data_IF_559227953963
#
_entry.id   IF_559227953963
#
_cell.length_a   1.000
_cell.length_b   1.000
_cell.length_c   1.000
_cell.angle_alpha   90.00
_cell.angle_beta   90.00
_cell.angle_gamma   90.00
#
_symmetry.space_group_name_H-M   'P 1'
#
loop_
_entity.id
_entity.type
_entity.pdbx_description
1 polymer ?
#
# COMPACT_ATOMS: atom_id res chain seq x y z
N UNK A 1 10.50 -9.09 -5.38
CA UNK A 1 10.99 -8.72 -4.12
C UNK A 1 12.31 -9.05 -4.29
N UNK A 2 12.56 -10.16 -4.98
CA UNK A 2 14.21 -10.64 -4.57
C UNK A 2 14.46 -9.45 -5.34
N UNK A 3 14.40 -8.61 -6.23
CA UNK A 3 14.44 -8.04 -7.28
C UNK A 3 15.17 -6.21 -6.28
N UNK A 4 13.86 -6.29 -5.63
CA UNK A 4 13.83 -4.83 -4.69
C UNK A 4 14.61 -5.08 -3.69
N UNK A 5 15.26 -6.57 -2.50
CA UNK A 5 16.38 -6.48 -1.72
C UNK A 5 17.63 -6.43 -2.64
N UNK A 6 17.67 -7.11 -3.23
CA UNK A 6 19.03 -7.50 -4.42
C UNK A 6 19.70 -5.44 -4.54
N UNK A 7 18.78 -4.52 -4.54
CA UNK A 7 19.42 -3.19 -4.75
C UNK A 7 18.76 -2.69 -3.48
N UNK A 8 18.76 -3.13 -2.20
CA UNK A 8 18.69 -2.42 -0.78
C UNK A 8 17.22 -1.47 -0.85
N UNK A 9 15.96 -1.65 -1.44
CA UNK A 9 14.38 -1.56 -0.74
C UNK A 9 14.46 -1.90 0.56
N UNK A 10 13.54 -1.15 1.14
CA UNK A 10 13.23 -1.19 2.64
C UNK A 10 11.71 -1.29 2.57
N UNK A 11 11.49 -0.70 1.25
CA UNK A 11 9.32 -0.82 1.78
C UNK A 11 9.00 -1.04 0.04
N UNK A 12 8.37 -2.17 0.25
CA UNK A 12 7.49 -2.09 -1.22
C UNK A 12 6.25 -2.16 -0.73
N UNK A 13 5.28 -1.23 -1.43
CA UNK A 13 3.57 -1.90 -1.85
C UNK A 13 3.23 -2.27 -2.90
N UNK A 14 2.81 -3.35 -2.96
CA UNK A 14 1.90 -4.00 -4.00
C UNK A 14 0.57 -3.75 -3.59
N UNK A 15 -0.40 -3.00 -5.06
CA UNK A 15 -1.36 -2.88 -5.22
C UNK A 15 -2.29 -4.33 -5.50
N UNK A 16 -3.29 -5.14 -5.15
CA UNK A 16 -3.38 -6.17 -5.43
C UNK A 16 -4.97 -5.82 -5.64
N UNK A 17 -5.68 -5.46 -4.80
CA UNK A 17 -6.72 -4.95 -5.00
C UNK A 17 -7.55 -3.96 -4.99
N UNK A 18 -7.98 -2.97 -5.90
CA UNK A 18 -9.02 -1.52 -4.78
C UNK A 18 -10.31 -2.22 -4.51
N UNK A 19 -10.65 -0.81 -4.02
CA UNK A 19 -12.02 -0.89 -3.01
C UNK A 19 -12.76 -0.57 -4.32
N UNK A 20 -13.20 -0.32 -5.43
CA UNK A 20 -13.70 -0.35 -6.49
C UNK A 20 -13.99 -1.29 -7.45
N UNK A 21 -12.88 -2.70 -7.06
CA UNK A 21 -12.73 -3.93 -7.87
C UNK A 21 -13.84 -5.15 -6.95
N UNK A 22 -14.02 -4.47 -5.50
CA UNK A 22 -15.22 -5.77 -4.91
C UNK A 22 -16.27 -5.29 -5.01
N UNK A 23 -16.90 -4.63 -5.83
CA UNK A 23 -18.27 -4.38 -6.51
C UNK A 23 -18.08 -5.08 -7.64
N UNK A 24 -16.91 -6.06 -8.66
CA UNK A 24 -17.47 -6.91 -9.76
C UNK A 24 -18.20 -7.92 -9.20
N UNK A 25 -18.95 -8.58 -10.24
CA UNK A 25 -19.27 -9.72 -10.66
C UNK A 25 -18.72 -10.91 -9.25
N UNK A 26 -19.16 -11.76 -8.85
CA UNK A 26 -19.06 -12.76 -7.81
C UNK A 26 -17.69 -13.85 -9.07
N UNK A 27 -18.37 -14.17 -10.01
CA UNK A 27 -17.66 -14.92 -10.83
C UNK A 27 -16.13 -14.40 -10.96
N UNK A 28 -16.01 -12.88 -10.90
CA UNK A 28 -14.90 -12.94 -11.40
C UNK A 28 -14.08 -12.29 -9.86
N UNK A 29 -14.45 -11.90 -9.07
CA UNK A 29 -14.29 -11.54 -7.87
C UNK A 29 -13.58 -12.75 -6.73
N UNK A 30 -14.39 -14.15 -6.81
CA UNK A 30 -14.12 -14.58 -6.33
C UNK A 30 -12.73 -15.53 -6.28
N UNK A 31 -12.86 -15.99 -7.50
CA UNK A 31 -11.15 -16.28 -8.21
C UNK A 31 -9.93 -15.54 -7.72
N UNK A 32 -10.32 -14.59 -7.92
CA UNK A 32 -9.70 -13.20 -7.52
C UNK A 32 -8.61 -13.15 -6.38
N UNK A 33 -9.92 -12.93 -5.57
CA UNK A 33 -9.64 -12.82 -3.98
C UNK A 33 -8.49 -14.70 -3.70
N UNK A 34 -9.24 -15.98 -4.14
CA UNK A 34 -8.21 -16.58 -4.07
C UNK A 34 -6.95 -16.98 -4.48
N UNK A 35 -6.95 -16.01 -5.42
CA UNK A 35 -5.38 -16.02 -5.56
C UNK A 35 -4.77 -15.15 -5.15
N UNK A 36 -5.33 -14.18 -4.35
CA UNK A 36 -4.89 -13.76 -3.89
C UNK A 36 -4.09 -13.71 -1.85
N UNK A 37 -5.07 -14.66 -1.53
CA UNK A 37 -5.59 -15.43 -0.41
C UNK A 37 -4.10 -16.56 -0.54
N UNK A 38 -3.68 -17.30 -1.88
CA UNK A 38 -2.94 -18.26 -1.68
C UNK A 38 -1.94 -17.59 -1.99
N UNK A 39 -1.51 -16.19 -2.65
CA UNK A 39 -0.31 -15.69 -3.56
C UNK A 39 0.48 -15.12 -1.66
N UNK A 40 -0.31 -14.77 -0.59
CA UNK A 40 -0.25 -13.86 0.21
C UNK A 40 0.53 -15.15 1.53
N UNK A 41 -0.10 -16.46 1.56
CA UNK A 41 0.41 -17.59 2.23
C UNK A 41 1.72 -17.77 1.47
N UNK A 42 1.72 -18.40 0.59
CA UNK A 42 3.25 -18.53 -0.08
C UNK A 42 3.93 -17.54 0.39
N UNK A 43 3.88 -16.35 0.52
CA UNK A 43 4.99 -14.93 1.05
C UNK A 43 5.18 -15.47 2.06
N UNK A 44 4.11 -15.52 2.97
CA UNK A 44 4.30 -15.74 4.56
C UNK A 44 4.75 -16.63 5.14
N UNK A 45 4.91 -18.14 4.12
CA UNK A 45 5.31 -19.03 4.72
C UNK A 45 6.84 -19.00 4.13
N UNK A 46 7.15 -18.27 3.45
CA UNK A 46 8.81 -18.51 2.79
C UNK A 46 9.52 -17.37 4.09
N UNK A 47 8.82 -17.04 4.99
CA UNK A 47 9.33 -16.13 6.35
C UNK A 47 10.61 -15.16 5.87
N UNK A 48 10.24 -14.63 4.63
CA UNK A 48 12.10 -13.97 3.85
C UNK A 48 11.25 -12.54 4.39
N UNK A 49 10.34 -12.11 4.38
CA UNK A 49 9.82 -10.50 4.02
C UNK A 49 8.66 -10.44 5.02
N UNK A 50 8.90 -9.14 5.49
CA UNK A 50 7.67 -8.89 6.37
C UNK A 50 6.20 -8.73 5.72
N UNK A 51 5.49 -8.87 5.60
CA UNK A 51 4.11 -9.06 5.06
C UNK A 51 2.81 -7.66 6.00
N UNK A 52 2.89 -6.87 5.56
CA UNK A 52 1.98 -5.45 6.45
C UNK A 52 0.74 -5.61 5.36
N UNK A 53 -0.10 -5.82 5.67
CA UNK A 53 -1.86 -5.73 4.61
C UNK A 53 -2.24 -3.99 5.48
N UNK A 54 -2.07 -3.68 3.99
CA UNK A 54 -3.12 -2.40 3.75
C UNK A 54 -4.19 -2.56 2.69
N UNK A 55 -5.27 -1.41 3.49
CA UNK A 55 -6.32 -1.23 2.99
C UNK A 55 -7.46 -1.58 4.23
N UNK A 56 -8.89 -1.54 3.54
CA UNK A 56 -10.42 -1.53 4.21
C UNK A 56 -10.38 -2.54 4.52
N UNK A 57 -9.85 -3.86 5.04
CA UNK A 57 -9.50 -5.37 5.38
C UNK A 57 -11.58 -5.31 6.14
N UNK A 58 -12.22 -4.41 6.79
CA UNK A 58 -13.51 -4.94 7.40
C UNK A 58 -14.15 -4.74 5.80
N UNK A 59 -14.12 -4.32 4.80
CA UNK A 59 -14.83 -4.49 3.74
C UNK A 59 -14.41 -5.88 2.84
N UNK A 60 -13.12 -6.37 2.87
CA UNK A 60 -13.41 -8.15 2.51
C UNK A 60 -14.33 -8.76 3.35
N UNK A 61 -14.28 -10.42 2.31
CA UNK A 61 -14.64 -11.42 3.37
C UNK A 61 -13.84 -11.98 4.09
N UNK A 62 -14.55 -12.66 4.75
CA UNK A 62 -13.64 -13.24 6.17
C UNK A 62 -12.77 -13.34 5.85
N UNK A 63 -13.16 -14.76 4.97
CA UNK A 63 -11.48 -15.58 4.56
C UNK A 63 -10.26 -15.01 4.00
N UNK A 64 -10.77 -13.81 3.76
CA UNK A 64 -9.05 -13.02 2.73
C UNK A 64 -9.14 -12.24 3.77
N UNK A 65 -9.79 -11.35 4.73
CA UNK A 65 -9.10 -10.77 6.08
C UNK A 65 -8.57 -11.22 6.55
N UNK A 66 -8.70 -12.99 6.81
CA UNK A 66 -8.34 -13.75 7.67
C UNK A 66 -6.91 -14.03 7.45
N UNK A 67 -6.81 -14.51 6.28
CA UNK A 67 -5.52 -14.58 6.06
C UNK A 67 -4.47 -13.74 5.73
N UNK A 68 -5.16 -12.40 5.62
CA UNK A 68 -4.06 -10.85 5.58
C UNK A 68 -3.43 -10.71 6.89
N UNK A 69 -4.04 -11.00 7.81
CA UNK A 69 -4.32 -10.92 9.53
C UNK A 69 -2.77 -11.97 9.74
N UNK A 70 -3.27 -13.32 9.24
CA UNK A 70 -2.36 -14.54 10.01
C UNK A 70 -1.28 -14.46 8.92
N UNK A 71 -0.85 -13.72 7.53
CA UNK A 71 0.06 -13.53 7.25
C UNK A 71 1.06 -12.84 7.54
N UNK A 72 0.74 -11.41 8.19
CA UNK A 72 0.92 -10.34 8.67
C UNK A 72 1.88 -10.89 11.09
N UNK A 73 0.37 -11.44 11.04
CA UNK A 73 1.52 -12.61 12.15
C UNK A 73 2.37 -13.52 11.72
N UNK A 74 2.28 -14.12 10.96
CA UNK A 74 3.36 -15.32 10.97
C UNK A 74 5.04 -15.05 10.58
N UNK A 75 4.79 -13.60 9.54
CA UNK A 75 6.42 -12.60 9.47
C UNK A 75 6.51 -11.64 10.48
N UNK A 76 5.75 -11.57 11.55
CA UNK A 76 6.09 -10.50 12.77
C UNK A 76 7.45 -10.34 12.89
N UNK A 77 7.87 -11.63 12.90
CA UNK A 77 9.37 -11.47 13.99
C UNK A 77 10.43 -11.53 12.80
N UNK A 78 10.16 -11.34 11.30
CA UNK A 78 10.96 -11.03 10.11
C UNK A 78 11.42 -10.23 10.14
N UNK A 79 12.98 -9.83 9.74
CA UNK A 79 13.33 -8.68 9.63
C UNK A 79 13.87 -8.28 8.11
N UNK A 80 13.60 -7.00 7.54
CA UNK A 80 14.37 -7.06 5.93
C UNK A 80 13.38 -6.09 4.95
N UNK A 81 13.08 -6.10 3.96
CA UNK A 81 12.05 -5.82 3.59
C UNK A 81 10.84 -5.54 3.74
N UNK A 82 10.11 -4.64 4.05
CA UNK A 82 8.46 -4.55 4.15
C UNK A 82 7.69 -4.87 3.27
N UNK A 83 6.48 -5.76 3.13
CA UNK A 83 5.73 -6.00 2.12
C UNK A 83 4.59 -5.20 2.22
N UNK A 84 4.06 -3.97 1.76
CA UNK A 84 2.69 -3.58 1.69
C UNK A 84 2.02 -4.43 1.06
N UNK A 85 0.90 -4.84 1.19
CA UNK A 85 0.03 -5.81 0.35
C UNK A 85 -1.35 -5.32 0.71
N UNK A 86 -1.39 -4.24 -0.55
CA UNK A 86 -3.05 -3.39 -0.58
C UNK A 86 -3.88 -4.44 -1.60
N UNK A 87 -5.27 -4.52 -0.57
CA UNK A 87 -6.43 -5.27 -0.78
C UNK A 87 -7.59 -4.91 -0.52
N UNK A 88 -8.40 -4.40 -1.34
CA UNK A 88 -9.74 -3.87 -1.00
C UNK A 88 -8.94 -1.97 -0.65
N UNK A 89 -7.77 -1.91 -1.01
CA UNK A 89 -7.14 -0.14 -1.31
C UNK A 89 -8.07 0.74 -1.63
N UNK A 90 -8.11 2.09 -1.47
CA UNK A 90 -8.20 3.07 -2.43
C UNK A 90 -7.91 4.20 -1.37
N UNK A 91 -7.12 4.82 -1.69
CA UNK A 91 -6.22 6.25 -0.54
C UNK A 91 -7.44 7.22 -0.45
N UNK A 92 -8.41 7.42 -1.42
CA UNK A 92 -9.55 8.42 -0.39
C UNK A 92 -10.32 7.52 0.37
N UNK A 93 -10.53 6.23 0.66
CA UNK A 93 -11.26 5.56 1.48
C UNK A 93 -10.25 5.47 2.74
N UNK A 94 -8.92 5.41 2.38
CA UNK A 94 -7.57 5.51 3.37
C UNK A 94 -7.62 6.84 4.28
N UNK A 95 -7.94 7.98 3.68
CA UNK A 95 -8.21 9.46 3.91
C UNK A 95 -9.66 9.60 4.96
N UNK A 96 -10.46 8.67 4.71
CA UNK A 96 -11.84 9.33 5.37
C UNK A 96 -11.19 8.16 6.37
N UNK A 97 -10.31 6.96 6.72
CA UNK A 97 -11.07 6.44 7.41
C UNK A 97 -10.08 6.67 8.31
N UNK A 98 -8.41 7.22 8.37
CA UNK A 98 -7.86 7.74 9.02
C UNK A 98 -8.48 9.18 9.99
N UNK A 99 -9.37 9.94 8.71
CA UNK A 99 -9.91 10.92 9.62
C UNK A 99 -10.94 10.62 10.99
N UNK A 100 -11.54 9.15 10.52
CA UNK A 100 -12.43 8.72 11.16
C UNK A 100 -11.54 7.87 12.48
N UNK A 101 -10.58 7.54 12.38
CA UNK A 101 -9.47 6.98 13.17
C UNK A 101 -8.86 8.32 14.44
N UNK A 102 -8.60 9.31 13.70
CA UNK A 102 -8.25 9.80 14.47
C UNK A 102 -9.24 10.98 15.60
N UNK A 103 -10.16 11.28 15.05
CA UNK A 103 -11.73 11.56 15.62
C UNK A 103 -11.80 10.52 17.20
N UNK A 104 -12.15 9.48 16.68
CA UNK A 104 -12.60 8.27 17.75
C UNK A 104 -10.93 8.84 18.42
N UNK A 105 -9.79 8.27 18.34
CA UNK A 105 -8.55 8.45 19.42
C UNK A 105 -8.90 10.07 20.47
N UNK A 106 -8.95 10.56 19.38
CA UNK A 106 -9.44 12.12 20.61
C UNK A 106 -10.48 11.83 21.47
N UNK A 107 -11.83 11.32 20.47
CA UNK A 107 -13.20 11.73 21.19
C UNK A 107 -13.01 10.86 22.76
N UNK A 108 -12.18 9.93 22.45
CA UNK A 108 -11.76 8.56 23.72
C UNK A 108 -11.35 8.88 24.58
N UNK A 109 -9.90 9.90 24.41
CA UNK A 109 -9.40 10.92 25.24
C UNK A 109 -10.14 12.14 25.93
N UNK A 110 -11.02 12.37 25.42
CA UNK A 110 -12.07 13.36 26.05
C UNK A 110 -12.25 14.69 25.78
N UNK A 111 -11.23 14.93 24.62
CA UNK A 111 -10.85 16.55 23.76
C UNK A 111 -12.38 16.68 22.92
N UNK A 112 -12.45 17.75 22.92
CA UNK A 112 -13.77 18.75 22.04
C UNK A 112 -13.31 18.86 20.61
N UNK A 113 -14.03 18.55 19.38
CA UNK A 113 -14.18 18.86 18.15
C UNK A 113 -13.06 20.76 18.42
N UNK A 114 -13.98 21.62 18.80
CA UNK A 114 -12.89 22.61 19.08
C UNK A 114 -11.69 22.61 19.37
N UNK A 115 -10.87 21.71 20.20
CA UNK A 115 -9.41 21.42 20.27
C UNK A 115 -8.75 20.78 19.57
N UNK A 116 -9.60 19.75 18.76
CA UNK A 116 -9.08 18.90 17.61
C UNK A 116 -8.66 19.85 16.52
N UNK A 117 -10.11 20.50 16.18
CA UNK A 117 -9.39 21.51 15.03
C UNK A 117 -8.79 22.70 14.95
N UNK A 118 -8.13 22.94 16.43
CA UNK A 118 -7.00 23.97 16.34
C UNK A 118 -5.42 23.31 16.80
N UNK A 119 -5.45 21.78 16.70
CA UNK A 119 -4.20 21.25 16.95
C UNK A 119 -4.03 20.42 15.42
N UNK A 120 -4.94 19.87 14.14
CA UNK A 120 -5.17 19.29 13.58
C UNK A 120 -4.02 19.36 12.63
N UNK A 121 -2.99 18.84 12.15
CA UNK A 121 -2.70 19.10 11.28
C UNK A 121 -1.82 18.23 10.26
N UNK A 122 -0.82 18.21 9.13
CA UNK A 122 -0.86 16.76 8.38
C UNK A 122 -0.44 15.73 9.08
N UNK A 123 0.77 15.99 9.90
CA UNK A 123 1.39 14.37 10.45
C UNK A 123 0.33 13.86 11.60
N UNK A 124 -0.67 14.69 12.01
CA UNK A 124 -2.04 13.45 12.58
C UNK A 124 -2.81 12.75 11.58
N UNK A 125 -2.69 13.06 10.11
CA UNK A 125 -3.68 12.72 9.12
C UNK A 125 -2.64 11.59 9.03
N UNK A 126 -1.37 11.10 8.60
CA UNK A 126 -0.46 10.24 8.42
C UNK A 126 -0.44 9.45 9.51
N UNK A 127 -0.23 9.84 10.94
CA UNK A 127 -0.49 8.78 11.51
C UNK A 127 -1.46 7.97 11.55
N UNK A 128 -2.54 7.97 11.15
CA UNK A 128 -3.46 7.33 11.11
C UNK A 128 -3.93 6.63 9.87
N UNK A 129 -3.27 6.98 8.94
CA UNK A 129 -2.84 6.10 7.56
C UNK A 129 -2.57 4.80 7.68
N UNK A 130 -2.76 3.97 6.87
CA UNK A 130 -2.57 2.48 6.49
C UNK A 130 -1.23 2.00 7.04
N UNK A 131 -0.53 3.05 6.69
CA UNK A 131 1.10 2.94 6.09
C UNK A 131 1.76 3.90 7.50
N UNK A 132 1.05 4.11 8.19
CA UNK A 132 1.84 4.60 9.58
C UNK A 132 2.70 4.36 10.01
N UNK A 133 4.31 5.10 10.15
CA UNK A 133 4.65 4.76 10.61
C UNK A 133 6.12 4.42 9.70
N UNK A 134 5.71 4.76 8.48
CA UNK A 134 6.84 3.91 7.11
C UNK A 134 7.20 5.71 6.50
N UNK A 135 8.12 4.76 5.42
CA UNK A 135 8.63 6.59 4.92
C UNK A 135 7.22 6.50 3.64
N UNK A 136 7.28 7.56 3.07
CA UNK A 136 6.54 7.71 1.58
C UNK A 136 7.03 7.35 0.96
N UNK A 137 6.69 6.44 -0.27
CA UNK A 137 7.49 5.96 -1.30
C UNK A 137 7.94 7.14 -2.52
N UNK A 138 9.16 6.92 -2.68
CA UNK A 138 10.06 7.59 -3.63
C UNK A 138 10.03 7.55 -5.15
N UNK A 139 9.26 6.04 -4.99
CA UNK A 139 8.98 5.97 -6.98
C UNK A 139 7.75 4.87 -6.72
N UNK A 140 6.78 5.61 -7.62
CA UNK A 140 5.63 4.77 -8.02
C UNK A 140 5.75 4.09 -9.53
N UNK A 141 5.69 2.77 -9.55
CA UNK A 141 5.56 2.26 -10.95
C UNK A 141 4.10 1.91 -11.56
N UNK A 142 3.59 2.20 -12.78
CA UNK A 142 2.72 1.87 -13.09
C UNK A 142 2.45 1.36 -14.23
N UNK A 143 2.02 -0.07 -14.23
CA UNK A 143 2.20 -1.13 -15.67
C UNK A 143 1.26 -0.76 -16.47
N UNK A 144 0.68 -1.77 -17.51
CA UNK A 144 -0.38 -1.34 -18.63
C UNK A 144 -0.60 -0.35 -19.11
N UNK A 145 0.68 0.90 -19.97
CA UNK A 145 0.52 1.80 -20.29
C UNK A 145 -0.23 3.26 -19.68
N UNK A 146 -1.07 2.58 -18.51
CA UNK A 146 -1.76 3.76 -17.93
C UNK A 146 -1.12 5.04 -17.35
N UNK A 147 -1.75 6.26 -17.73
CA UNK A 147 -0.68 7.45 -17.43
C UNK A 147 -1.93 8.14 -16.06
N UNK A 148 -2.21 7.70 -15.28
CA UNK A 148 -2.95 8.05 -13.71
C UNK A 148 -2.88 7.28 -12.56
N UNK A 149 -2.86 8.14 -11.49
CA UNK A 149 -2.64 7.17 -9.79
C UNK A 149 -3.67 6.44 -9.64
N UNK A 150 -4.70 6.59 -10.15
CA UNK A 150 -6.29 5.94 -9.91
C UNK A 150 -6.19 5.69 -7.90
N UNK A 151 -6.02 6.89 -7.52
CA UNK A 151 -5.83 6.74 -6.12
C UNK A 151 -5.02 5.96 -5.29
N UNK A 152 -4.04 5.01 -5.68
CA UNK A 152 -2.82 4.43 -5.47
C UNK A 152 -2.20 5.44 -4.67
N UNK A 153 -1.64 5.20 -3.09
CA UNK A 153 -1.19 6.02 -2.15
C UNK A 153 -1.37 7.36 -2.27
N UNK A 154 -2.41 7.92 -2.31
CA UNK A 154 -2.89 9.13 -2.99
C UNK A 154 -2.08 10.66 -1.78
N UNK A 155 -2.24 9.52 -0.53
CA UNK A 155 -1.71 11.11 0.29
C UNK A 155 -0.18 10.75 0.55
N UNK A 156 0.17 9.40 0.95
CA UNK A 156 1.99 9.25 0.74
C UNK A 156 2.63 9.78 -0.94
N UNK A 157 2.25 9.25 -1.79
CA UNK A 157 2.50 10.05 -3.01
C UNK A 157 2.76 10.98 -3.72
N UNK A 158 2.34 12.28 -2.51
CA UNK A 158 2.44 13.67 -3.02
C UNK A 158 3.88 14.34 -3.67
N UNK A 159 5.10 13.33 -3.22
CA UNK A 159 6.44 13.69 -3.80
C UNK A 159 7.14 12.81 -4.23
N UNK A 160 6.16 11.68 -4.62
CA UNK A 160 6.77 10.46 -5.62
C UNK A 160 7.20 10.70 -6.97
N UNK A 161 8.17 10.17 -7.40
CA UNK A 161 8.55 10.26 -8.77
C UNK A 161 7.41 9.24 -9.40
N UNK A 162 6.86 9.50 -10.58
CA UNK A 162 6.65 8.22 -11.38
C UNK A 162 6.67 8.15 -12.50
N UNK A 163 6.92 6.68 -12.89
CA UNK A 163 6.95 5.48 -13.76
C UNK A 163 5.90 4.72 -14.60
N UNK A 164 6.18 5.01 -15.61
CA UNK A 164 4.66 4.49 -16.42
C UNK A 164 5.68 3.25 -17.64
N UNK A 165 5.20 2.19 -17.40
CA UNK A 165 5.56 1.24 -18.01
C UNK A 165 4.57 0.70 -18.96
N UNK A 166 5.13 0.28 -20.33
CA UNK A 166 3.92 -0.02 -21.51
C UNK A 166 3.15 -1.88 -20.66
N UNK A 167 4.45 -2.60 -20.63
CA UNK A 167 4.11 -4.02 -20.05
C UNK A 167 3.14 -4.53 -18.73
N UNK A 168 2.20 -5.01 -19.24
CA UNK A 168 1.02 -5.28 -18.29
C UNK A 168 1.80 -6.54 -17.17
N UNK A 169 1.31 -6.00 -15.66
CA UNK A 169 1.91 -6.93 -14.58
C UNK A 169 2.37 -8.22 -14.85
N UNK A 170 1.47 -9.44 -15.83
CA UNK A 170 2.16 -10.43 -15.90
C UNK A 170 3.24 -10.47 -16.66
N UNK A 171 3.53 -9.94 -17.44
CA UNK A 171 4.64 -9.56 -18.18
C UNK A 171 6.06 -8.59 -17.55
N UNK A 172 5.70 -8.03 -16.52
CA UNK A 172 6.59 -7.36 -16.27
C UNK A 172 7.96 -8.10 -15.43
N UNK A 173 9.38 -7.78 -16.14
CA UNK A 173 10.13 -8.57 -16.40
C UNK A 173 11.24 -7.40 -15.03
N UNK A 174 12.12 -8.07 -14.77
CA UNK A 174 13.69 -7.57 -13.78
C UNK A 174 14.29 -6.23 -14.84
N UNK A 175 14.32 -6.44 -16.10
CA UNK A 175 14.64 -5.42 -16.88
C UNK A 175 13.88 -4.26 -16.61
N UNK A 176 12.52 -4.55 -17.04
CA UNK A 176 11.85 -2.91 -17.03
C UNK A 176 11.62 -2.69 -15.37
N UNK A 177 12.11 -3.20 -14.80
CA UNK A 177 11.87 -2.99 -13.02
C UNK A 177 13.10 -1.99 -13.37
N UNK A 178 14.29 -2.77 -13.26
CA UNK A 178 15.82 -1.90 -13.77
C UNK A 178 15.75 -0.39 -14.45
N UNK A 179 14.95 -0.46 -15.85
CA UNK A 179 14.68 0.40 -16.35
C UNK A 179 13.93 1.79 -15.51
N UNK A 180 13.03 1.24 -14.60
CA UNK A 180 12.64 2.57 -13.69
C UNK A 180 13.67 2.74 -12.92
N UNK A 181 14.38 2.15 -12.08
CA UNK A 181 15.29 2.03 -11.09
C UNK A 181 16.11 3.26 -11.80
N UNK A 182 16.89 2.94 -13.01
CA UNK A 182 17.67 4.06 -13.66
C UNK A 182 17.02 5.31 -14.09
N UNK A 183 15.98 5.41 -14.60
CA UNK A 183 15.08 6.54 -14.92
C UNK A 183 15.13 6.94 -13.81
N UNK A 184 14.62 6.89 -12.80
CA UNK A 184 14.35 7.75 -11.01
C UNK A 184 15.96 7.96 -10.87
N UNK A 185 16.70 7.27 -10.91
CA UNK A 185 18.34 7.91 -10.32
C UNK A 185 18.52 8.90 -11.22
N UNK A 186 18.15 9.32 -12.67
CA UNK A 186 18.74 10.04 -13.69
C UNK A 186 17.75 10.97 -12.94
N UNK A 187 17.25 11.23 -12.36
CA UNK A 187 16.23 12.58 -12.11
C UNK A 187 16.93 13.13 -10.83
N UNK A 188 16.93 14.48 -10.80
CA UNK A 188 17.31 15.32 -10.00
C UNK A 188 16.24 15.97 -9.17
N UNK A 189 15.77 15.31 -7.76
CA UNK A 189 15.08 15.83 -6.97
C UNK A 189 15.08 17.19 -6.72
N UNK A 190 14.51 18.23 -7.00
CA UNK A 190 14.53 19.43 -6.19
C UNK A 190 13.15 19.34 -5.86
N UNK A 191 13.46 19.95 -4.53
CA UNK A 191 12.47 19.84 -3.30
C UNK A 191 11.90 21.08 -3.16
N UNK A 192 11.75 21.50 -4.67
CA UNK A 192 11.16 23.27 -3.74
C UNK A 192 11.62 24.37 -3.21
N UNK A 193 13.37 24.18 -3.97
CA UNK A 193 14.46 24.94 -3.50
C UNK A 193 15.18 25.36 -4.96
#
# INVERSE_FOLDING_TARGET
LDWCEEIGIEVVTLWLLSTDNLARPKNELDPLLRIIEDTVCDLADKKKWVIHPVGALNMLPEATSQALVKAQETTADVKGLIVNVAVGYGGRREVVDAVKSLLQEHHAAGSSLEELASIIDIEHIADHLYTKGQPDPDLVIRTSGEQRLSGFLLWQSAHSEFYFCEAYWPNFRKVDFLRAIRAFGARNRRYGV
#
